data_IF_073404599777
#
_entry.id   IF_073404599777
#
_cell.length_a   1.000
_cell.length_b   1.000
_cell.length_c   1.000
_cell.angle_alpha   90.00
_cell.angle_beta   90.00
_cell.angle_gamma   90.00
#
_symmetry.space_group_name_H-M   'P 1'
#
loop_
_entity.id
_entity.type
_entity.pdbx_description
1 polymer ?
#
# COMPACT_ATOMS: atom_id res chain seq x y z
N UNK A 1 4.64 -16.97 31.47
CA UNK A 1 6.09 -17.22 30.10
C UNK A 1 6.23 -17.27 28.99
N UNK A 2 6.81 -16.83 28.08
CA UNK A 2 7.07 -16.90 26.72
C UNK A 2 8.11 -17.14 26.07
N UNK A 3 8.23 -17.20 24.72
CA UNK A 3 9.56 -17.69 23.55
C UNK A 3 9.02 -15.94 22.84
N UNK A 4 11.20 -15.41 22.89
CA UNK A 4 11.11 -13.98 22.04
C UNK A 4 11.98 -14.42 21.14
N UNK A 5 11.69 -14.94 20.06
CA UNK A 5 12.39 -15.14 18.73
C UNK A 5 12.72 -13.62 17.95
N UNK A 6 13.86 -13.00 18.29
CA UNK A 6 14.92 -11.79 17.59
C UNK A 6 15.49 -12.20 16.56
N UNK A 7 15.87 -11.32 15.85
CA UNK A 7 16.64 -11.31 14.94
C UNK A 7 18.29 -10.84 15.47
N UNK A 8 19.04 -11.78 14.54
CA UNK A 8 20.68 -10.81 15.14
C UNK A 8 20.99 -9.08 14.52
N UNK A 9 21.75 -8.66 14.66
CA UNK A 9 22.18 -7.30 14.21
C UNK A 9 22.16 -7.35 12.50
N UNK A 10 22.66 -8.71 12.17
CA UNK A 10 23.48 -8.76 10.63
C UNK A 10 22.49 -9.62 9.97
N UNK A 11 20.80 -9.83 10.09
CA UNK A 11 20.13 -10.61 9.40
C UNK A 11 19.57 -10.00 8.61
N UNK A 12 19.29 -10.79 7.35
CA UNK A 12 19.26 -10.36 5.85
C UNK A 12 17.76 -10.91 5.56
N UNK A 13 16.75 -11.87 6.58
CA UNK A 13 15.55 -12.52 6.18
C UNK A 13 14.62 -12.28 7.16
N UNK A 14 13.26 -12.01 6.50
CA UNK A 14 11.69 -11.72 7.32
C UNK A 14 11.36 -13.14 7.20
N UNK A 15 11.03 -13.68 8.24
CA UNK A 15 10.60 -14.91 8.57
C UNK A 15 9.28 -15.05 8.94
N UNK A 16 8.09 -15.44 8.14
CA UNK A 16 6.75 -15.28 8.34
C UNK A 16 6.23 -16.85 9.09
N UNK A 17 5.42 -17.00 10.20
CA UNK A 17 5.18 -18.36 10.88
C UNK A 17 3.43 -18.28 10.49
N UNK A 18 3.18 -19.92 9.98
CA UNK A 18 1.16 -19.74 9.96
C UNK A 18 1.05 -19.94 11.07
N UNK A 19 -0.11 -19.78 11.28
CA UNK A 19 -0.95 -19.95 12.87
C UNK A 19 -1.27 -21.16 13.42
N UNK A 20 -0.50 -22.62 12.04
CA UNK A 20 -0.46 -23.88 12.35
C UNK A 20 0.76 -23.95 12.75
N UNK A 21 1.78 -23.81 12.59
CA UNK A 21 2.97 -23.60 12.87
C UNK A 21 3.32 -23.72 14.95
N UNK A 22 4.20 -24.83 14.83
CA UNK A 22 4.55 -24.99 16.50
C UNK A 22 6.23 -24.88 16.95
N UNK A 23 6.69 -24.49 17.58
CA UNK A 23 8.29 -24.36 18.24
C UNK A 23 8.07 -25.11 19.21
N UNK A 24 8.76 -26.31 19.01
CA UNK A 24 9.24 -27.13 19.90
C UNK A 24 10.66 -27.11 20.41
N UNK A 25 10.84 -27.24 21.88
CA UNK A 25 12.04 -27.50 22.46
C UNK A 25 12.02 -28.61 22.78
N UNK A 26 13.09 -29.30 23.08
CA UNK A 26 13.55 -30.60 23.52
C UNK A 26 14.52 -30.44 24.48
N UNK A 27 14.19 -31.43 25.83
CA UNK A 27 14.95 -30.99 27.12
C UNK A 27 15.36 -32.73 27.71
N UNK A 28 16.13 -32.80 28.05
CA UNK A 28 16.16 -34.30 29.25
C UNK A 28 16.16 -33.23 30.37
N UNK A 29 15.67 -33.96 31.48
CA UNK A 29 15.46 -34.56 33.35
C UNK A 29 16.49 -35.12 33.77
N UNK A 30 17.64 -34.69 34.78
CA UNK A 30 18.97 -35.44 35.45
C UNK A 30 17.78 -36.38 35.73
N UNK A 31 17.70 -37.80 35.90
CA UNK A 31 17.38 -38.92 37.01
C UNK A 31 18.38 -39.25 37.94
N UNK A 32 18.32 -39.35 38.99
CA UNK A 32 19.61 -40.43 40.20
C UNK A 32 19.43 -41.58 40.14
N UNK A 33 18.57 -42.55 38.94
CA UNK A 33 18.06 -43.69 39.23
C UNK A 33 17.90 -44.10 37.67
N UNK A 34 17.73 -43.61 37.00
CA UNK A 34 17.67 -44.41 35.48
C UNK A 34 17.63 -43.15 34.28
N UNK A 35 17.80 -43.63 33.08
CA UNK A 35 18.27 -43.63 31.88
C UNK A 35 17.49 -41.87 31.42
N UNK A 36 18.08 -41.32 30.76
CA UNK A 36 17.83 -39.41 30.43
C UNK A 36 16.67 -40.11 29.95
N UNK A 37 15.45 -39.09 30.14
CA UNK A 37 14.14 -39.12 29.77
C UNK A 37 14.12 -37.90 28.71
N UNK A 38 14.13 -38.04 27.65
CA UNK A 38 13.86 -37.02 26.41
C UNK A 38 12.32 -36.39 26.54
N UNK A 39 12.35 -34.93 27.09
CA UNK A 39 10.86 -34.50 26.91
C UNK A 39 10.85 -32.95 26.71
N UNK A 40 9.58 -32.87 26.42
CA UNK A 40 9.48 -31.68 25.15
C UNK A 40 8.38 -30.91 25.80
N UNK A 41 8.22 -28.95 25.23
CA UNK A 41 7.57 -28.47 25.26
C UNK A 41 7.06 -27.75 23.96
N UNK A 42 6.07 -27.56 24.01
CA UNK A 42 5.43 -27.11 22.17
C UNK A 42 5.18 -25.36 22.58
N UNK A 43 5.16 -24.45 21.94
CA UNK A 43 4.54 -23.69 22.20
C UNK A 43 3.76 -23.22 20.73
N UNK A 44 2.81 -22.85 20.57
CA UNK A 44 2.02 -23.05 19.73
C UNK A 44 1.79 -21.18 19.22
N UNK A 45 1.47 -20.94 18.07
CA UNK A 45 1.64 -19.57 17.22
C UNK A 45 -0.32 -19.65 17.30
N UNK A 46 -0.43 -18.44 17.75
CA UNK A 46 -2.07 -18.18 17.44
C UNK A 46 -2.58 -16.83 17.42
N UNK A 47 -3.34 -16.05 17.23
CA UNK A 47 -4.02 -15.03 16.46
C UNK A 47 -4.21 -14.55 18.34
N UNK A 48 -4.79 -15.04 19.73
CA UNK A 48 -4.61 -14.69 20.94
C UNK A 48 -3.72 -14.81 21.88
N UNK A 49 -2.53 -15.09 21.56
CA UNK A 49 -1.17 -14.89 22.43
C UNK A 49 0.20 -14.81 21.56
N UNK A 50 0.05 -14.67 20.09
CA UNK A 50 1.56 -14.22 19.45
C UNK A 50 0.85 -13.22 19.13
N UNK A 51 2.41 -12.53 19.24
CA UNK A 51 2.83 -10.71 19.07
C UNK A 51 3.99 -10.77 18.29
N UNK A 52 3.62 -9.86 16.67
CA UNK A 52 4.56 -9.80 16.15
C UNK A 52 5.00 -8.30 16.28
N UNK A 53 6.41 -7.41 16.17
CA UNK A 53 6.71 -6.53 16.36
C UNK A 53 8.02 -5.99 14.70
N UNK A 54 7.30 -5.67 14.40
CA UNK A 54 8.12 -5.35 12.62
C UNK A 54 8.32 -3.53 13.35
N UNK A 55 9.70 -3.43 13.39
CA UNK A 55 10.54 -1.97 13.18
C UNK A 55 10.82 -1.55 12.10
N UNK A 56 10.93 -0.65 11.50
CA UNK A 56 11.91 -0.07 10.45
C UNK A 56 12.82 1.16 10.97
N UNK A 57 14.00 0.97 10.52
CA UNK A 57 14.77 2.48 10.56
C UNK A 57 15.42 2.59 8.93
N UNK A 58 14.20 3.67 8.65
CA UNK A 58 14.82 4.49 7.73
C UNK A 58 15.73 5.67 7.98
N UNK A 59 17.12 5.22 7.10
CA UNK A 59 18.34 6.61 7.66
C UNK A 59 17.85 7.86 7.00
N UNK A 60 16.78 8.39 7.63
CA UNK A 60 15.78 9.35 6.13
C UNK A 60 15.11 9.87 7.94
N UNK A 61 15.67 10.66 8.10
CA UNK A 61 14.83 12.01 9.41
C UNK A 61 13.41 12.02 9.05
N UNK A 62 13.00 12.20 7.84
CA UNK A 62 11.43 12.97 7.10
C UNK A 62 11.12 11.37 7.61
N UNK A 63 10.97 10.30 6.89
CA UNK A 63 10.24 9.33 7.20
C UNK A 63 10.17 8.91 8.78
N UNK A 64 11.45 8.85 9.65
CA UNK A 64 11.20 8.88 11.29
C UNK A 64 10.20 9.78 11.80
N UNK A 65 9.53 10.86 11.24
CA UNK A 65 8.37 11.74 12.01
C UNK A 65 7.17 11.22 11.35
N UNK A 66 6.95 9.67 10.33
CA UNK A 66 6.03 9.49 10.58
C UNK A 66 5.54 8.35 11.97
N UNK A 67 5.37 9.28 13.19
CA UNK A 67 5.36 9.10 14.43
C UNK A 67 3.39 9.08 14.79
N UNK A 68 2.62 9.59 13.98
CA UNK A 68 1.54 9.65 14.46
C UNK A 68 0.53 8.84 13.10
N UNK A 69 -0.81 8.57 13.63
CA UNK A 69 -1.67 7.51 12.55
C UNK A 69 -1.91 8.93 11.52
N UNK A 70 -1.92 10.01 11.53
CA UNK A 70 -2.53 10.68 10.79
C UNK A 70 -1.57 11.98 9.81
N UNK A 71 -0.36 11.50 10.43
CA UNK A 71 1.47 11.86 9.81
C UNK A 71 1.11 11.52 8.06
N UNK A 72 1.96 12.60 7.46
CA UNK A 72 1.77 12.17 5.74
C UNK A 72 3.59 13.22 5.56
N UNK A 73 3.88 12.75 5.02
CA UNK A 73 4.75 13.45 4.06
C UNK A 73 4.35 13.77 2.87
N UNK A 74 4.67 15.41 2.45
CA UNK A 74 4.48 15.50 0.52
C UNK A 74 5.97 14.62 0.00
N UNK A 75 5.38 13.99 -1.19
CA UNK A 75 5.89 13.40 -2.49
C UNK A 75 7.65 14.08 -2.70
N UNK A 76 7.09 15.73 -2.79
CA UNK A 76 8.66 16.88 -2.96
C UNK A 76 9.28 17.11 -1.90
N UNK A 77 9.10 16.46 -1.02
CA UNK A 77 10.09 16.46 0.02
C UNK A 77 10.91 14.68 -0.14
N UNK A 78 9.86 13.72 -0.58
CA UNK A 78 10.95 12.66 -0.67
C UNK A 78 11.36 12.71 -2.10
N UNK A 79 11.56 13.56 -3.05
CA UNK A 79 12.54 13.45 -4.10
C UNK A 79 11.54 13.47 -4.64
N UNK A 80 10.28 13.79 -4.99
CA UNK A 80 9.47 13.19 -5.87
C UNK A 80 8.73 11.46 -5.91
N UNK A 81 8.66 11.62 -4.70
CA UNK A 81 8.22 10.04 -4.49
C UNK A 81 7.66 9.57 -3.80
N UNK A 82 6.91 8.55 -3.39
CA UNK A 82 6.13 8.23 -2.61
C UNK A 82 6.14 6.78 -1.99
N UNK A 83 6.03 6.69 -0.76
CA UNK A 83 6.42 4.89 -0.18
C UNK A 83 5.11 3.75 0.03
N UNK A 84 5.27 2.74 -0.12
CA UNK A 84 4.34 1.63 0.48
C UNK A 84 5.33 0.88 1.16
N UNK A 85 4.94 0.42 2.56
CA UNK A 85 5.97 -0.64 3.60
C UNK A 85 5.08 -1.41 3.73
N UNK A 86 4.55 -2.55 3.37
CA UNK A 86 3.81 -3.39 3.87
C UNK A 86 4.73 -3.63 5.73
N UNK A 87 3.95 -4.33 6.76
CA UNK A 87 4.79 -5.32 7.81
C UNK A 87 4.86 -3.31 8.80
N UNK A 88 5.29 -2.54 7.96
CA UNK A 88 5.23 -1.13 9.04
C UNK A 88 4.47 -0.43 9.15
N UNK A 89 3.27 -0.65 8.65
CA UNK A 89 1.98 0.49 8.14
C UNK A 89 2.20 1.22 7.76
N UNK A 90 2.93 1.90 6.33
CA UNK A 90 3.54 3.00 5.76
C UNK A 90 2.59 2.84 4.35
N UNK A 91 1.94 3.36 4.11
CA UNK A 91 0.80 3.74 3.03
C UNK A 91 0.90 4.56 2.23
N UNK A 92 1.02 5.14 0.84
CA UNK A 92 0.84 6.03 -0.16
C UNK A 92 -0.80 6.58 -0.04
N UNK A 93 -0.51 8.24 0.51
CA UNK A 93 -1.91 8.77 0.09
C UNK A 93 -1.44 9.61 -1.34
N UNK A 94 -2.66 9.87 -2.17
CA UNK A 94 -2.95 10.71 -3.18
C UNK A 94 -4.36 11.47 -3.14
N UNK A 95 -3.86 13.16 -3.04
CA UNK A 95 -4.46 14.14 -3.10
C UNK A 95 -4.94 14.24 -4.25
N UNK A 96 -6.78 14.06 -4.93
CA UNK A 96 -6.92 15.36 -6.02
C UNK A 96 -7.61 16.42 -5.60
N UNK A 97 -7.31 17.65 -5.73
CA UNK A 97 -7.55 18.58 -5.61
C UNK A 97 -8.17 19.34 -6.86
N UNK A 98 -9.08 20.78 -6.56
CA UNK A 98 -9.40 21.34 -7.73
C UNK A 98 -10.20 20.82 -8.77
N UNK A 99 -11.32 19.75 -8.01
CA UNK A 99 -12.25 18.85 -9.13
C UNK A 99 -12.90 20.36 -9.58
N UNK A 100 -13.88 21.04 -8.89
CA UNK A 100 -14.78 21.49 -9.58
C UNK A 100 -14.56 21.99 -10.76
N UNK A 101 -13.77 22.84 -11.87
CA UNK A 101 -13.06 22.44 -12.77
C UNK A 101 -13.14 21.74 -14.02
N UNK A 102 -13.20 20.17 -13.75
CA UNK A 102 -13.47 18.92 -14.68
C UNK A 102 -14.81 18.90 -15.40
N UNK A 103 -15.83 19.64 -14.89
CA UNK A 103 -16.72 19.87 -15.65
C UNK A 103 -16.98 21.15 -17.23
N UNK A 104 -15.68 22.01 -16.39
CA UNK A 104 -15.45 23.41 -17.36
C UNK A 104 -14.87 22.88 -18.66
N UNK A 105 -14.50 21.72 -18.76
CA UNK A 105 -13.70 21.08 -19.58
C UNK A 105 -14.12 21.28 -20.91
N UNK A 106 -13.83 22.14 -21.75
CA UNK A 106 -14.87 22.69 -22.92
C UNK A 106 -16.38 23.32 -23.29
N UNK A 107 -16.39 23.90 -21.80
CA UNK A 107 -17.51 25.18 -21.87
C UNK A 107 -18.82 24.45 -21.72
N UNK A 108 -19.13 23.45 -20.41
CA UNK A 108 -19.73 22.78 -20.44
C UNK A 108 -20.78 21.92 -20.85
N UNK A 109 -20.21 21.68 -22.08
CA UNK A 109 -20.76 20.14 -22.61
C UNK A 109 -20.33 18.88 -22.91
N UNK A 110 -19.20 18.93 -22.13
CA UNK A 110 -18.63 17.59 -22.21
C UNK A 110 -19.16 16.74 -20.75
N UNK A 111 -18.92 15.51 -21.67
CA UNK A 111 -19.65 14.31 -19.74
C UNK A 111 -18.05 13.60 -19.67
N UNK A 112 -17.89 13.28 -18.60
CA UNK A 112 -16.46 12.37 -18.23
C UNK A 112 -17.39 10.87 -18.67
N UNK A 113 -16.73 10.45 -19.59
CA UNK A 113 -17.31 8.73 -20.03
C UNK A 113 -16.07 8.02 -18.90
N UNK A 114 -14.79 8.21 -18.86
CA UNK A 114 -13.96 7.83 -17.72
C UNK A 114 -12.78 8.47 -17.60
N UNK A 115 -12.36 7.68 -15.85
CA UNK A 115 -11.03 8.79 -15.82
C UNK A 115 -10.16 7.37 -15.15
N UNK A 116 -8.91 7.07 -15.32
CA UNK A 116 -7.76 6.18 -14.52
C UNK A 116 -6.55 6.97 -14.40
N UNK A 117 -6.16 6.67 -12.87
CA UNK A 117 -4.91 7.46 -12.30
C UNK A 117 -3.86 6.11 -13.05
N UNK A 118 -3.39 7.05 -13.40
CA UNK A 118 -1.47 6.07 -13.71
C UNK A 118 -0.74 6.48 -12.79
N UNK A 119 -0.07 5.74 -11.95
CA UNK A 119 0.60 5.39 -10.87
C UNK A 119 2.12 4.95 -11.61
N UNK A 120 3.07 5.13 -11.91
CA UNK A 120 4.27 4.87 -12.24
C UNK A 120 5.05 4.02 -10.81
N UNK A 121 6.08 3.07 -10.65
CA UNK A 121 7.10 2.37 -10.27
C UNK A 121 8.30 3.78 -10.47
N UNK A 122 8.96 4.00 -9.48
CA UNK A 122 10.08 4.99 -9.30
C UNK A 122 11.39 3.78 -10.37
N UNK A 123 12.23 4.62 -11.25
CA UNK A 123 13.08 3.45 -11.55
C UNK A 123 13.57 2.99 -11.28
N UNK A 124 14.52 2.10 -11.41
CA UNK A 124 15.32 1.30 -10.19
C UNK A 124 15.15 1.03 -8.89
N UNK A 125 14.03 1.00 -8.78
CA UNK A 125 13.32 1.21 -7.39
C UNK A 125 13.10 -0.78 -7.29
N UNK A 126 12.66 -1.34 -7.99
CA UNK A 126 12.42 -2.86 -7.90
C UNK A 126 13.59 -3.80 -8.11
N UNK A 127 13.39 -4.49 -7.26
CA UNK A 127 14.99 -5.72 -7.71
C UNK A 127 14.33 -7.26 -7.48
N UNK A 128 15.17 -7.98 -7.70
CA UNK A 128 14.52 -9.46 -8.06
C UNK A 128 14.15 -10.12 -6.70
N UNK A 129 15.04 -9.28 -5.39
CA UNK A 129 14.20 -9.78 -4.03
C UNK A 129 13.06 -8.57 -3.61
N UNK A 130 13.02 -7.20 -4.39
CA UNK A 130 11.64 -6.28 -4.12
C UNK A 130 11.19 -6.47 -5.28
N UNK A 131 10.23 -7.58 -5.46
CA UNK A 131 8.77 -7.80 -6.62
C UNK A 131 8.00 -7.03 -6.16
N UNK A 132 7.66 -6.42 -7.25
CA UNK A 132 6.32 -5.69 -7.14
C UNK A 132 4.93 -6.81 -7.48
N UNK A 133 3.77 -6.89 -7.13
CA UNK A 133 2.57 -7.42 -7.29
C UNK A 133 1.67 -6.57 -8.58
N UNK A 134 1.21 -7.51 -9.49
CA UNK A 134 0.28 -7.22 -10.34
C UNK A 134 -1.01 -6.13 -9.92
N UNK A 135 -1.03 -6.21 -8.85
CA UNK A 135 -2.35 -4.79 -8.43
C UNK A 135 -1.97 -4.09 -7.00
N UNK A 136 -2.54 -3.37 -6.58
CA UNK A 136 -2.16 -2.16 -5.40
C UNK A 136 -3.88 -2.27 -4.96
N UNK A 137 -4.27 -2.23 -3.59
CA UNK A 137 -5.27 -1.99 -3.33
C UNK A 137 -5.57 -0.31 -3.52
N UNK A 138 -6.90 0.06 -3.13
CA UNK A 138 -6.89 1.81 -3.27
C UNK A 138 -8.23 1.80 -2.40
N UNK A 139 -8.19 2.67 -0.79
CA UNK A 139 -9.56 2.59 -0.80
C UNK A 139 -9.90 4.32 -0.75
N UNK A 140 -11.05 4.51 -0.61
CA UNK A 140 -11.19 5.79 -0.05
C UNK A 140 -11.18 6.55 1.51
N UNK A 141 -10.36 7.85 1.82
CA UNK A 141 -9.90 7.69 3.70
C UNK A 141 -10.56 9.77 3.43
N UNK A 142 -10.63 9.74 4.54
CA UNK A 142 -11.07 10.99 4.81
C UNK A 142 -9.63 11.91 5.19
N UNK A 143 -10.22 13.08 6.08
CA UNK A 143 -8.64 13.99 6.21
C UNK A 143 -8.31 13.63 7.23
N UNK A 144 -8.73 12.95 8.34
CA UNK A 144 -8.01 12.24 9.34
C UNK A 144 -7.83 10.68 9.07
N UNK A 145 -7.25 10.51 7.44
CA UNK A 145 -7.02 8.65 7.67
C UNK A 145 -7.62 8.08 7.92
N UNK A 146 -9.01 8.08 8.12
CA UNK A 146 -9.77 6.54 8.37
C UNK A 146 -10.21 6.55 7.29
N UNK A 147 -10.79 4.85 6.76
CA UNK A 147 -11.08 4.32 5.88
C UNK A 147 -12.38 4.70 6.17
N UNK A 148 -13.57 4.80 4.83
CA UNK A 148 -14.62 5.15 4.60
C UNK A 148 -15.48 3.68 3.76
N UNK A 149 -14.25 3.14 2.68
CA UNK A 149 -14.69 2.39 2.28
C UNK A 149 -13.28 1.80 1.06
N UNK A 150 -13.65 0.94 0.28
CA UNK A 150 -12.50 0.42 -0.77
C UNK A 150 -13.24 1.16 -1.81
N UNK A 151 -12.46 1.64 -2.54
CA UNK A 151 -12.80 2.07 -4.07
C UNK A 151 -13.16 0.82 -5.10
N UNK A 152 -14.25 1.83 -5.69
CA UNK A 152 -15.54 0.99 -6.98
C UNK A 152 -15.01 1.33 -8.23
N UNK A 153 -15.28 0.55 -9.31
CA UNK A 153 -15.06 0.64 -10.60
C UNK A 153 -16.69 0.48 -11.26
N UNK A 154 -17.63 0.27 -10.41
CA UNK A 154 -19.08 0.95 -11.09
C UNK A 154 -19.67 1.22 -9.95
N UNK A 155 -20.80 1.82 -10.04
CA UNK A 155 -22.09 2.14 -8.83
C UNK A 155 -22.35 0.99 -8.34
N UNK A 156 -22.16 -0.64 -8.80
CA UNK A 156 -23.20 -1.45 -7.79
C UNK A 156 -22.31 -1.39 -6.53
N UNK A 157 -21.31 -0.99 -5.70
CA UNK A 157 -20.83 -1.10 -4.59
C UNK A 157 -20.02 -2.31 -4.75
N UNK A 158 -20.27 -3.75 -6.05
CA UNK A 158 -19.73 -5.13 -5.61
C UNK A 158 -18.38 -5.03 -5.98
N UNK A 159 -17.76 -3.97 -7.25
CA UNK A 159 -16.76 -4.38 -7.67
C UNK A 159 -15.86 -3.17 -7.07
N UNK A 160 -14.92 -3.88 -6.87
CA UNK A 160 -13.48 -2.98 -5.70
C UNK A 160 -12.86 -3.21 -7.24
N UNK A 161 -12.76 -1.80 -7.02
CA UNK A 161 -11.43 -1.23 -8.07
C UNK A 161 -9.56 -1.65 -7.71
N UNK A 162 -9.00 -2.46 -8.60
CA UNK A 162 -7.90 -2.16 -8.32
C UNK A 162 -7.01 -1.33 -8.97
N UNK A 163 -5.64 -0.91 -8.71
CA UNK A 163 -4.66 -0.61 -9.33
C UNK A 163 -4.25 -1.48 -10.05
N UNK A 164 -4.23 -2.15 -11.23
CA UNK A 164 -3.93 -2.66 -11.75
C UNK A 164 -2.62 -2.80 -12.81
N UNK A 165 -1.73 -3.60 -12.56
CA UNK A 165 -0.47 -3.41 -13.03
C UNK A 165 -0.02 -3.57 -14.97
N UNK A 166 -0.10 -2.48 -15.26
CA UNK A 166 0.13 -2.82 -17.04
C UNK A 166 1.33 -2.87 -17.75
N UNK A 167 1.85 -3.88 -18.35
CA UNK A 167 3.02 -4.26 -18.76
C UNK A 167 3.39 -3.12 -19.62
N UNK A 168 4.45 -2.36 -18.92
CA UNK A 168 5.27 -1.44 -19.61
C UNK A 168 5.63 -1.40 -20.99
N UNK A 169 6.14 0.15 -21.62
CA UNK A 169 6.42 0.44 -23.05
C UNK A 169 7.88 -0.56 -22.73
N UNK A 170 7.92 -1.51 -23.96
CA UNK A 170 8.96 -2.56 -23.84
C UNK A 170 10.04 -1.73 -24.42
N UNK A 171 10.55 -0.66 -24.43
CA UNK A 171 11.27 0.43 -24.76
C UNK A 171 11.87 0.81 -23.82
N UNK A 172 11.33 1.05 -22.25
CA UNK A 172 11.63 1.98 -21.37
C UNK A 172 11.67 0.86 -20.10
N UNK A 173 10.91 -0.55 -19.98
CA UNK A 173 10.52 -1.04 -19.15
C UNK A 173 9.85 -0.25 -17.58
N UNK A 174 9.39 0.47 -18.19
CA UNK A 174 8.25 1.55 -17.01
C UNK A 174 7.01 0.92 -16.56
N UNK A 175 6.90 -0.03 -15.32
CA UNK A 175 5.83 -0.56 -14.77
C UNK A 175 4.86 0.66 -14.01
N UNK A 176 3.66 0.80 -14.80
CA UNK A 176 2.64 1.44 -14.26
C UNK A 176 1.62 0.74 -14.27
N UNK A 177 0.69 1.15 -12.89
CA UNK A 177 -0.28 0.53 -12.62
C UNK A 177 -1.52 1.51 -13.16
N UNK A 178 -2.26 0.84 -13.38
CA UNK A 178 -3.93 1.84 -13.81
C UNK A 178 -5.38 1.82 -12.53
N UNK A 179 -5.15 2.41 -12.55
CA UNK A 179 -6.37 2.55 -11.16
C UNK A 179 -7.91 3.34 -12.01
N UNK A 180 -8.98 2.87 -12.01
CA UNK A 180 -10.09 3.60 -12.50
C UNK A 180 -10.27 4.02 -11.29
N UNK A 181 -10.72 5.85 -11.61
CA UNK A 181 -11.03 6.62 -10.36
C UNK A 181 -12.53 7.51 -11.28
N UNK A 182 -13.25 7.10 -11.91
CA UNK A 182 -14.16 7.96 -12.27
C UNK A 182 -15.24 8.16 -11.27
N UNK A 183 -15.91 7.31 -10.48
CA UNK A 183 -16.68 7.26 -9.18
C UNK A 183 -16.02 8.02 -8.48
N UNK A 184 -14.92 7.91 -8.18
CA UNK A 184 -13.96 8.51 -7.05
C UNK A 184 -14.22 10.19 -6.97
N UNK A 185 -14.15 10.38 -7.98
CA UNK A 185 -14.12 12.21 -8.76
C UNK A 185 -15.35 12.38 -8.58
N UNK A 186 -16.40 11.50 -9.22
CA UNK A 186 -17.99 12.14 -9.25
C UNK A 186 -18.21 12.06 -8.06
N UNK A 187 -17.62 11.39 -7.00
CA UNK A 187 -18.16 11.34 -5.33
C UNK A 187 -17.53 12.46 -4.15
N UNK A 188 -16.57 13.17 -5.47
CA UNK A 188 -15.73 14.43 -4.70
C UNK A 188 -16.23 15.71 -4.71
N UNK A 189 -17.40 14.96 -5.87
CA UNK A 189 -17.88 16.87 -6.26
C UNK A 189 -19.05 16.55 -5.93
N UNK A 190 -20.19 15.48 -5.86
CA UNK A 190 -21.42 15.27 -5.19
C UNK A 190 -21.89 15.38 -3.75
N UNK A 191 -20.78 14.56 -2.71
CA UNK A 191 -20.57 14.70 -1.35
C UNK A 191 -20.64 15.88 -0.74
N UNK A 192 -21.40 15.88 0.02
CA UNK A 192 -21.10 16.98 1.54
C UNK A 192 -19.63 17.46 2.11
N UNK A 193 -18.36 16.32 2.23
CA UNK A 193 -17.29 16.67 2.31
C UNK A 193 -16.26 16.09 1.76
N UNK A 194 -16.68 15.85 -0.10
CA UNK A 194 -16.25 15.47 -0.80
C UNK A 194 -15.00 15.61 -1.15
N UNK A 195 -14.41 17.02 -1.31
CA UNK A 195 -13.17 17.75 -1.06
C UNK A 195 -12.22 17.20 -0.25
N UNK A 196 -13.10 17.18 0.98
CA UNK A 196 -11.43 16.06 2.06
C UNK A 196 -11.12 14.72 1.76
N UNK A 197 -11.84 14.07 1.16
CA UNK A 197 -11.41 12.98 0.30
C UNK A 197 -10.13 13.03 -0.43
N UNK A 198 -9.71 11.59 0.44
CA UNK A 198 -8.10 11.25 -0.77
C UNK A 198 -8.37 9.50 -0.66
N UNK A 199 -7.48 9.58 -1.98
CA UNK A 199 -7.22 7.92 -2.48
C UNK A 199 -5.58 7.24 -0.82
N UNK A 200 -6.44 6.25 -0.67
CA UNK A 200 -5.09 5.62 0.25
C UNK A 200 -4.58 4.44 -0.84
N UNK A 201 -3.51 3.78 -1.24
CA UNK A 201 -2.75 3.07 -2.08
C UNK A 201 -2.30 1.92 -1.00
N UNK A 202 -2.66 0.87 -0.96
CA UNK A 202 -1.92 -0.09 -0.37
C UNK A 202 -1.82 -1.51 -1.26
N UNK A 203 -0.59 -2.03 -0.66
CA UNK A 203 -0.12 -3.35 -1.44
C UNK A 203 -1.14 -4.11 -1.35
N UNK A 204 -1.44 -5.60 -1.79
CA UNK A 204 -1.79 -6.83 -1.87
C UNK A 204 -1.13 -7.32 -0.79
N UNK A 205 -2.74 -7.58 0.32
CA UNK A 205 -2.31 -8.47 1.51
C UNK A 205 -1.26 -7.15 2.51
N UNK A 206 -1.44 -6.24 2.56
CA UNK A 206 -0.59 -5.45 3.11
C UNK A 206 -0.43 -5.72 4.55
N UNK A 207 -1.35 -6.27 5.50
CA UNK A 207 -1.34 -6.72 7.08
C UNK A 207 -0.55 -7.84 6.82
N UNK A 208 -0.22 -8.98 5.67
CA UNK A 208 0.48 -10.52 5.74
C UNK A 208 1.12 -10.58 5.16
N UNK A 209 2.41 -9.17 4.79
CA UNK A 209 3.24 -9.28 3.97
C UNK A 209 4.41 -7.84 4.17
N UNK A 210 5.65 -8.00 3.08
CA UNK A 210 6.03 -6.97 3.62
C UNK A 210 7.03 -6.60 2.26
N UNK A 211 6.08 -6.44 1.73
CA UNK A 211 6.19 -5.57 0.48
C UNK A 211 6.61 -4.34 0.44
N UNK A 212 7.01 -3.77 -0.65
CA UNK A 212 7.79 -2.25 -0.97
C UNK A 212 7.49 -1.92 -2.01
N UNK A 213 7.10 -0.42 -2.35
CA UNK A 213 6.96 0.06 -3.53
C UNK A 213 7.72 1.64 -3.45
N UNK A 214 8.25 2.09 -4.19
CA UNK A 214 8.67 3.45 -4.65
C UNK A 214 8.19 3.92 -5.90
N UNK A 215 7.06 4.82 -5.65
CA UNK A 215 5.78 5.44 -6.46
C UNK A 215 6.35 6.58 -7.03
N UNK A 216 6.34 6.82 -8.30
CA UNK A 216 6.72 8.43 -8.55
C UNK A 216 5.78 9.06 -8.19
N UNK A 217 5.94 10.22 -7.40
CA UNK A 217 4.93 11.31 -7.77
C UNK A 217 5.13 12.11 -8.81
N UNK A 218 3.70 13.36 -8.31
CA UNK A 218 3.35 14.10 -9.70
C UNK A 218 4.48 15.31 -10.20
N UNK A 219 5.52 15.54 -9.23
CA UNK A 219 6.65 16.48 -10.19
C UNK A 219 7.89 15.38 -10.60
N UNK A 220 7.58 13.95 -10.58
CA UNK A 220 8.52 13.11 -11.00
C UNK A 220 8.42 13.66 -12.91
N UNK A 221 9.43 13.16 -13.62
CA UNK A 221 9.60 13.25 -14.95
C UNK A 221 8.22 13.06 -16.04
N UNK A 222 8.08 13.16 -17.09
CA UNK A 222 7.03 13.50 -17.55
C UNK A 222 6.61 12.23 -18.10
N UNK A 223 7.30 11.21 -18.50
CA UNK A 223 7.25 9.94 -18.80
C UNK A 223 6.73 8.97 -17.34
N UNK A 224 6.82 9.15 -15.94
CA UNK A 224 6.66 7.90 -15.28
C UNK A 224 5.63 9.30 -14.04
N UNK A 225 5.57 10.12 -14.22
CA UNK A 225 4.71 11.27 -13.05
C UNK A 225 3.86 11.26 -13.00
N UNK A 226 3.12 10.86 -12.00
CA UNK A 226 1.64 10.48 -11.58
C UNK A 226 0.53 11.60 -12.47
N UNK A 227 -0.19 10.78 -13.35
CA UNK A 227 -0.88 11.67 -14.21
C UNK A 227 -2.90 10.99 -13.97
N UNK A 228 -3.98 11.70 -14.33
CA UNK A 228 -4.81 11.54 -14.55
C UNK A 228 -5.29 11.37 -16.09
N UNK A 229 -5.67 10.26 -16.53
CA UNK A 229 -6.49 10.04 -17.68
C UNK A 229 -7.41 10.18 -18.09
N UNK A 230 -8.50 11.16 -18.27
CA UNK A 230 -9.67 11.65 -18.47
C UNK A 230 -10.11 11.01 -19.95
N UNK A 231 -11.38 10.62 -19.74
CA UNK A 231 -11.62 10.35 -21.59
C UNK A 231 -13.17 11.08 -21.04
N UNK A 232 -13.66 11.96 -22.31
CA UNK A 232 -14.86 13.07 -22.28
C UNK A 232 -15.22 12.32 -23.59
N UNK A 233 -16.56 12.82 -23.48
CA UNK A 233 -17.96 12.95 -24.57
C UNK A 233 -17.88 14.15 -24.90
N UNK A 234 -17.94 14.73 -25.82
CA UNK A 234 -17.83 16.83 -26.20
C UNK A 234 -19.41 16.40 -27.54
N UNK A 235 -20.39 17.16 -26.86
CA UNK A 235 -21.29 17.47 -28.06
C UNK A 235 -20.98 18.42 -28.85
N UNK A 236 -21.35 18.44 -30.34
CA UNK A 236 -20.51 19.74 -30.65
C UNK A 236 -22.18 20.26 -30.88
N UNK A 237 -22.69 21.27 -31.14
CA UNK A 237 -24.01 22.26 -31.25
C UNK A 237 -23.93 22.35 -32.76
#
# INVERSE_FOLDING_TARGET
KGVLISPEDSNTVILGFSTDSSLRIYYTLNSEFNEEEEQYLNFTINTANSFNAISNSFNNELLDSLNESESSIESKLLNNTSIIQAGTGISTKIDIPYLDNIYDINGDNGILINANLKISIQKNSSTNLLKTRDSLSAYIIDNKFNILGSLVAYEDDTNVAFAELSGGDSEYNIKTYSLPIKLFLESKLTEYEGEKFSLALYSQEFNQSVDRYILAGENSTNDIKLKIELFYAIYDE
#
